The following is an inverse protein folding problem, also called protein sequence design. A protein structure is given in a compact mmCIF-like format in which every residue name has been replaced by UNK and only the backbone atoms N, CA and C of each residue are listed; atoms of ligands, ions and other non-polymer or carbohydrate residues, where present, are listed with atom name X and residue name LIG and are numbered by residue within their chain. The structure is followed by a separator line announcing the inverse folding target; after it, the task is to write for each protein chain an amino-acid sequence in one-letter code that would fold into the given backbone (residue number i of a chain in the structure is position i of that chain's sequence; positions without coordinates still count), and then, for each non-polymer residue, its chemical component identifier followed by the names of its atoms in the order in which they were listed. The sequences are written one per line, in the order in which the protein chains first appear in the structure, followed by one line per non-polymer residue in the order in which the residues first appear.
data_IF_858111157807
#
_entry.id   IF_858111157807
#
_cell.length_a   1.000
_cell.length_b   1.000
_cell.length_c   1.000
_cell.angle_alpha   90.00
_cell.angle_beta   90.00
_cell.angle_gamma   90.00
#
_symmetry.space_group_name_H-M   'P 1'
#
loop_
_entity.id
_entity.type
_entity.pdbx_description
1 polymer ?
#
# COMPACT_ATOMS: atom_id res chain seq x y z
N UNK A 1 10.55 -5.90 18.46
CA UNK A 1 9.59 -6.93 18.39
C UNK A 1 10.20 -7.76 16.85
N UNK A 2 10.28 -7.26 16.01
CA UNK A 2 10.19 -7.60 14.28
C UNK A 2 11.68 -8.23 14.38
N UNK A 3 12.79 -7.72 15.22
CA UNK A 3 14.22 -7.68 14.32
C UNK A 3 14.55 -9.65 14.56
N UNK A 4 14.08 -10.53 15.57
CA UNK A 4 14.46 -12.05 15.26
C UNK A 4 13.45 -12.45 13.96
N UNK A 5 12.85 -11.94 13.61
CA UNK A 5 12.37 -12.19 12.10
C UNK A 5 13.16 -11.76 11.11
N UNK A 6 13.61 -10.71 10.87
CA UNK A 6 14.55 -10.37 9.80
C UNK A 6 15.55 -11.56 9.94
N UNK A 7 16.10 -11.84 11.08
CA UNK A 7 17.36 -12.44 11.07
C UNK A 7 17.04 -13.59 10.53
N UNK A 8 15.92 -14.65 10.86
CA UNK A 8 15.17 -15.78 10.25
C UNK A 8 14.90 -15.51 8.68
N UNK A 9 14.24 -14.72 8.26
CA UNK A 9 14.36 -14.35 6.87
C UNK A 9 15.61 -14.43 5.92
N UNK A 10 16.80 -13.14 6.43
CA UNK A 10 18.02 -13.37 5.75
C UNK A 10 18.80 -14.98 5.76
N UNK A 11 18.77 -15.50 6.82
CA UNK A 11 19.31 -16.93 6.73
C UNK A 11 18.32 -17.62 5.89
N UNK A 12 16.80 -18.05 5.63
CA UNK A 12 16.23 -18.52 4.81
C UNK A 12 16.28 -18.02 3.13
N UNK A 13 16.90 -16.50 2.63
CA UNK A 13 16.99 -15.99 2.17
C UNK A 13 16.15 -15.24 1.11
N UNK A 14 15.36 -15.09 2.23
CA UNK A 14 13.58 -14.49 1.56
C UNK A 14 13.28 -12.67 2.18
N UNK A 15 12.81 -12.19 1.38
CA UNK A 15 12.60 -10.98 1.81
C UNK A 15 11.36 -10.56 2.50
N UNK A 16 11.17 -10.13 3.99
CA UNK A 16 9.91 -9.53 4.70
C UNK A 16 9.13 -8.74 4.02
N UNK A 17 7.89 -8.51 3.69
CA UNK A 17 7.52 -7.04 3.35
C UNK A 17 6.44 -6.72 4.69
N UNK A 18 6.68 -5.70 4.87
CA UNK A 18 6.42 -5.26 6.47
C UNK A 18 4.89 -3.44 5.81
N UNK A 19 3.28 -4.22 5.84
CA UNK A 19 2.55 -3.72 5.78
C UNK A 19 2.08 -2.48 6.67
N UNK A 20 2.12 -1.35 5.57
CA UNK A 20 1.27 0.17 6.01
C UNK A 20 0.02 -0.32 6.22
N UNK A 21 -0.27 -0.39 7.80
CA UNK A 21 -1.26 -0.59 8.34
C UNK A 21 -2.48 0.87 9.46
N UNK A 22 -3.84 0.72 8.76
CA UNK A 22 -4.39 1.53 9.86
C UNK A 22 -4.71 1.42 11.14
N UNK A 23 -4.42 1.87 11.93
CA UNK A 23 -4.35 1.73 13.63
C UNK A 23 -2.61 0.75 14.16
N UNK A 24 -2.05 1.22 13.17
CA UNK A 24 -1.09 0.31 13.59
C UNK A 24 0.22 1.69 13.93
N UNK A 25 1.27 0.50 14.36
CA UNK A 25 2.74 1.73 14.99
C UNK A 25 3.47 2.12 12.98
N UNK A 26 2.97 1.35 12.47
CA UNK A 26 3.34 1.35 10.92
C UNK A 26 2.08 1.60 9.83
N UNK A 27 2.10 2.92 10.34
CA UNK A 27 0.77 3.36 9.29
C UNK A 27 1.00 4.38 8.36
N UNK A 28 2.45 5.05 7.79
CA UNK A 28 2.48 6.21 6.63
C UNK A 28 4.10 4.82 6.04
N UNK A 29 4.31 5.45 5.17
CA UNK A 29 5.91 4.91 4.48
C UNK A 29 6.93 5.73 5.46
N UNK A 30 6.46 6.96 5.73
CA UNK A 30 7.05 7.12 6.66
C UNK A 30 7.76 6.42 7.99
N UNK A 31 6.94 5.93 8.70
CA UNK A 31 6.65 5.32 9.59
C UNK A 31 7.80 3.70 9.45
N UNK A 32 7.11 3.45 8.47
CA UNK A 32 7.58 1.98 7.61
C UNK A 32 9.20 1.94 7.21
N UNK A 33 9.94 3.24 6.87
CA UNK A 33 11.16 3.17 6.13
C UNK A 33 11.81 3.30 7.34
N UNK A 34 11.50 4.61 8.28
CA UNK A 34 12.40 4.28 9.64
C UNK A 34 12.36 3.38 10.52
N UNK A 35 11.02 2.41 10.32
CA UNK A 35 10.94 1.27 10.92
C UNK A 35 12.77 -0.14 10.16
N UNK A 36 12.46 0.12 8.73
CA UNK A 36 13.59 -0.52 8.46
C UNK A 36 14.99 -0.09 8.71
N UNK A 37 15.19 1.56 9.06
CA UNK A 37 16.45 2.47 9.41
C UNK A 37 16.69 1.52 10.34
N UNK A 38 15.84 2.40 11.57
CA UNK A 38 16.18 1.78 12.99
C UNK A 38 16.50 0.31 13.20
N UNK A 39 16.80 -0.78 12.18
CA UNK A 39 16.82 -2.01 12.46
C UNK A 39 17.61 -2.15 11.40
N UNK A 40 18.16 -1.46 11.01
CA UNK A 40 19.51 -2.12 9.66
C UNK A 40 19.07 -3.04 9.12
N UNK A 41 18.51 -3.03 8.10
CA UNK A 41 17.57 -4.02 7.59
C UNK A 41 16.94 -4.01 6.40
N UNK A 42 17.65 -2.72 5.69
CA UNK A 42 16.84 -2.68 4.18
C UNK A 42 17.33 -3.83 2.94
N UNK A 43 18.46 -4.57 3.70
CA UNK A 43 18.42 -5.51 2.69
C UNK A 43 17.43 -7.02 2.71
N UNK A 44 16.81 -7.10 3.69
CA UNK A 44 15.61 -7.84 4.37
C UNK A 44 14.52 -7.96 4.22
N UNK A 45 13.95 -6.39 5.12
CA UNK A 45 12.79 -5.75 5.32
C UNK A 45 12.79 -4.83 4.20
N UNK A 46 11.16 -4.93 3.45
CA UNK A 46 10.82 -3.65 2.80
C UNK A 46 9.11 -3.47 2.86
N UNK A 47 8.86 -2.53 2.15
CA UNK A 47 7.80 -1.92 2.75
C UNK A 47 6.47 -2.50 1.76
N UNK A 48 5.44 -3.75 1.97
CA UNK A 48 4.09 -3.20 1.63
C UNK A 48 3.40 -2.15 1.68
N UNK A 49 3.34 -1.48 0.45
CA UNK A 49 3.09 -0.29 0.49
C UNK A 49 1.31 -0.40 0.25
N UNK A 50 0.13 -0.17 1.17
CA UNK A 50 -1.04 -0.03 0.75
C UNK A 50 -1.49 1.85 0.92
N UNK A 51 -1.65 2.37 0.43
CA UNK A 51 -1.88 3.81 -0.19
C UNK A 51 -3.31 4.01 0.62
N UNK A 52 -3.86 3.20 0.65
CA UNK A 52 -5.45 3.41 1.47
C UNK A 52 -5.21 3.01 2.33
N UNK A 53 -4.81 2.42 3.01
CA UNK A 53 -4.32 2.47 4.63
C UNK A 53 -3.48 3.41 5.02
N UNK A 54 -2.81 4.32 4.55
CA UNK A 54 -1.90 5.34 4.87
C UNK A 54 -2.65 6.70 4.71
N UNK A 55 -4.52 6.37 4.11
CA UNK A 55 -5.21 7.77 4.09
C UNK A 55 -5.27 8.06 5.71
N UNK A 56 -5.48 6.59 6.66
CA UNK A 56 -5.57 7.19 7.74
C UNK A 56 -4.68 7.89 8.88
N UNK A 57 -3.63 8.37 8.72
CA UNK A 57 -2.85 9.41 8.80
C UNK A 57 -2.67 10.58 7.32
N UNK A 58 -3.42 10.53 7.01
CA UNK A 58 -3.41 11.69 5.67
C UNK A 58 -2.04 11.62 5.37
N UNK A 59 -1.68 10.53 4.84
CA UNK A 59 -0.39 10.34 3.85
C UNK A 59 -1.09 10.49 2.56
N UNK A 60 -0.17 11.50 1.50
CA UNK A 60 -0.72 11.72 -0.02
C UNK A 60 0.14 10.53 -0.54
N UNK A 61 -0.49 9.42 -1.44
CA UNK A 61 0.04 8.69 -1.64
C UNK A 61 1.41 9.27 -2.96
N UNK A 62 0.70 10.40 -3.76
CA UNK A 62 1.39 11.28 -4.34
C UNK A 62 1.43 12.80 -4.37
N UNK A 63 3.01 13.49 -4.74
CA UNK A 63 3.97 12.50 -4.61
C UNK A 63 4.94 12.26 -3.36
N UNK A 64 4.58 12.06 -2.04
CA UNK A 64 5.23 12.27 -0.87
C UNK A 64 5.19 10.80 -0.44
N UNK A 65 4.30 9.80 -0.61
CA UNK A 65 4.14 8.82 -0.31
C UNK A 65 5.19 7.79 -1.32
N UNK A 66 4.84 7.93 -2.34
CA UNK A 66 5.86 7.33 -3.53
C UNK A 66 7.64 7.92 -3.29
N UNK A 67 7.78 8.85 -3.05
CA UNK A 67 8.87 9.60 -2.98
C UNK A 67 9.59 9.22 -1.51
N UNK A 68 9.20 8.69 -0.34
CA UNK A 68 9.24 7.62 0.55
C UNK A 68 9.42 6.52 0.35
N UNK A 69 9.13 5.96 -0.21
CA UNK A 69 8.81 4.32 -0.56
C UNK A 69 9.87 3.84 -1.54
N UNK A 70 10.10 4.94 -2.41
CA UNK A 70 11.02 4.19 -3.51
C UNK A 70 12.59 4.09 -2.76
N UNK A 71 13.81 4.25 -3.93
CA UNK A 71 15.06 4.05 -3.50
C UNK A 71 15.51 2.45 -2.68
N UNK A 72 14.25 1.42 -3.03
CA UNK A 72 15.24 0.32 -2.77
C UNK A 72 14.12 -0.24 -1.21
N UNK A 73 13.46 0.98 -0.88
CA UNK A 73 12.59 0.51 0.18
C UNK A 73 11.00 -0.16 0.08
N UNK A 74 10.60 -0.12 -1.11
CA UNK A 74 9.63 -0.49 -2.02
C UNK A 74 9.47 -2.27 -2.49
N UNK A 75 8.75 -2.71 -1.55
CA UNK A 75 8.88 -4.68 -1.87
C UNK A 75 7.75 -5.23 -2.07
N UNK A 76 6.26 -4.34 -2.01
CA UNK A 76 5.13 -4.96 -2.97
C UNK A 76 3.81 -4.14 -2.15
N UNK A 77 2.56 -3.65 -3.72
CA UNK A 77 1.97 -2.59 -3.19
C UNK A 77 0.73 -3.64 -2.94
N UNK A 78 -0.20 -2.81 -2.63
CA UNK A 78 -1.43 -3.38 -1.97
C UNK A 78 -1.97 -2.11 -2.90
N UNK A 79 -3.38 -2.16 -3.73
CA UNK A 79 -4.16 -1.36 -4.00
C UNK A 79 -5.41 -1.80 -4.11
N UNK A 80 -6.32 -0.54 -3.01
CA UNK A 80 -7.70 -0.09 -2.76
C UNK A 80 -8.38 1.34 -3.11
N UNK A 81 -9.39 1.39 -2.82
CA UNK A 81 -9.93 2.74 -2.67
C UNK A 81 -10.99 3.21 -1.43
N UNK A 82 -10.75 4.04 -0.77
CA UNK A 82 -11.38 4.21 0.45
C UNK A 82 -11.94 5.98 0.51
N UNK A 83 -12.53 6.48 1.49
CA UNK A 83 -12.84 7.75 2.46
C UNK A 83 -12.68 7.39 3.74
N UNK A 84 -11.46 8.06 4.11
CA UNK A 84 -11.44 8.22 5.69
C UNK A 84 -12.22 9.50 6.20
N UNK A 85 -12.44 9.28 7.79
CA UNK A 85 -13.11 10.39 8.53
C UNK A 85 -11.96 9.94 9.82
N UNK A 86 -11.05 10.21 9.75
CA UNK A 86 -10.18 9.94 10.81
C UNK A 86 -10.61 10.53 12.34
N UNK A 87 -11.13 11.82 12.01
CA UNK A 87 -12.01 12.27 13.60
C UNK A 87 -13.01 11.77 14.21
N UNK A 88 -13.84 11.14 13.45
CA UNK A 88 -14.85 9.55 13.76
C UNK A 88 -14.25 8.40 13.85
N UNK A 89 -12.89 8.14 13.34
CA UNK A 89 -12.71 6.93 13.43
C UNK A 89 -13.30 5.95 12.57
N UNK A 90 -13.65 6.52 11.51
CA UNK A 90 -14.01 5.23 10.98
C UNK A 90 -14.04 5.60 8.93
N UNK A 91 -13.73 4.15 8.08
CA UNK A 91 -13.22 4.26 6.99
C UNK A 91 -14.28 3.44 6.08
N UNK A 92 -14.24 4.31 5.21
CA UNK A 92 -15.70 3.65 4.30
C UNK A 92 -15.00 3.12 2.88
N UNK A 93 -14.78 1.95 2.77
CA UNK A 93 -14.02 1.30 1.10
C UNK A 93 -15.06 1.58 0.35
N UNK A 94 -14.15 2.14 -0.76
CA UNK A 94 -14.83 2.89 -1.84
C UNK A 94 -14.62 1.81 -3.01
N UNK A 95 -15.54 2.24 -4.24
CA UNK A 95 -15.41 1.63 -5.40
C UNK A 95 -13.91 1.89 -6.41
N UNK A 96 -13.01 1.29 -6.87
CA UNK A 96 -11.87 2.02 -7.63
C UNK A 96 -11.84 2.94 -8.18
N UNK A 97 -11.35 4.11 -7.76
CA UNK A 97 -11.54 5.37 -8.50
C UNK A 97 -12.81 6.58 -8.23
N UNK A 98 -13.65 5.88 -7.47
CA UNK A 98 -14.46 6.71 -6.79
C UNK A 98 -14.21 7.15 -5.20
N UNK A 99 -12.92 6.87 -4.52
CA UNK A 99 -12.65 7.23 -3.13
C UNK A 99 -11.44 8.38 -3.31
N UNK A 100 -10.92 8.53 -2.10
CA UNK A 100 -9.89 9.81 -2.37
C UNK A 100 -8.92 9.27 -2.67
N UNK A 101 -8.30 8.26 -3.16
CA UNK A 101 -7.60 8.13 -3.71
C UNK A 101 -6.95 8.02 -5.16
N UNK A 102 -8.48 8.09 -6.14
CA UNK A 102 -9.03 8.63 -7.20
C UNK A 102 -7.83 9.03 -8.49
N UNK A 103 -7.39 10.43 -7.83
CA UNK A 103 -6.79 11.29 -8.91
C UNK A 103 -4.91 10.72 -8.68
N UNK A 104 -4.75 9.99 -7.71
CA UNK A 104 -3.45 9.82 -7.43
C UNK A 104 -2.65 8.69 -7.86
N UNK A 105 -3.62 7.65 -8.42
CA UNK A 105 -3.56 6.42 -8.64
C UNK A 105 -2.92 6.42 -9.99
N UNK A 106 -2.79 6.94 -10.84
CA UNK A 106 -2.57 7.64 -12.59
C UNK A 106 -1.15 7.89 -11.97
N UNK A 107 -1.01 8.94 -10.93
CA UNK A 107 0.58 9.44 -11.00
C UNK A 107 1.65 8.94 -10.00
N UNK A 108 1.32 7.87 -9.44
CA UNK A 108 1.57 6.23 -8.74
C UNK A 108 2.11 5.48 -9.67
N UNK A 109 1.40 5.17 -10.48
CA UNK A 109 1.49 4.08 -12.07
C UNK A 109 2.37 4.60 -12.92
N UNK A 110 2.16 5.84 -13.06
CA UNK A 110 2.93 6.48 -13.72
C UNK A 110 4.37 6.88 -13.32
N UNK A 111 4.93 6.95 -12.07
CA UNK A 111 5.88 6.65 -11.88
C UNK A 111 6.72 5.19 -11.52
N UNK A 112 5.86 4.46 -10.68
CA UNK A 112 5.92 2.87 -11.05
C UNK A 112 6.64 2.69 -12.01
N UNK A 113 5.99 3.14 -13.76
CA UNK A 113 6.42 2.59 -14.41
C UNK A 113 8.01 3.25 -14.83
N UNK A 114 7.94 4.79 -14.67
CA UNK A 114 9.42 5.24 -15.13
C UNK A 114 10.58 5.03 -14.46
N UNK A 115 10.75 4.44 -12.97
CA UNK A 115 11.29 3.93 -12.23
C UNK A 115 11.25 2.23 -12.43
N UNK A 116 10.78 1.88 -13.30
CA UNK A 116 11.06 0.68 -14.00
C UNK A 116 10.53 -0.45 -12.92
N UNK A 117 9.88 -0.42 -11.47
CA UNK A 117 9.27 -1.29 -10.79
C UNK A 117 8.78 -2.66 -11.84
N UNK A 118 9.14 -3.83 -11.19
CA UNK A 118 9.05 -4.80 -11.70
C UNK A 118 8.33 -5.97 -10.86
N UNK A 119 7.59 -5.18 -9.87
CA UNK A 119 7.12 -6.41 -8.78
C UNK A 119 5.86 -6.49 -9.04
N UNK A 120 5.13 -7.09 -8.61
CA UNK A 120 3.56 -7.25 -8.44
C UNK A 120 2.87 -6.11 -7.79
N UNK A 121 1.85 -5.91 -8.64
CA UNK A 121 0.88 -4.68 -7.41
C UNK A 121 0.05 -5.70 -7.46
N UNK A 122 -0.98 -5.76 -5.84
CA UNK A 122 -1.66 -6.73 -6.07
C UNK A 122 -3.39 -5.48 -5.75
N UNK A 123 -4.24 -6.10 -6.75
CA UNK A 123 -5.67 -5.38 -6.37
C UNK A 123 -6.11 -6.13 -5.04
N UNK A 124 -6.70 -5.42 -3.93
CA UNK A 124 -6.86 -5.93 -2.95
C UNK A 124 -8.36 -5.57 -2.56
N UNK A 125 -9.10 -5.61 -3.58
CA UNK A 125 -10.55 -5.47 -3.45
C UNK A 125 -11.30 -6.32 -2.28
N UNK A 126 -11.60 -5.67 -1.36
CA UNK A 126 -12.79 -5.74 -0.45
C UNK A 126 -14.05 -4.84 -0.37
N UNK A 127 -14.15 -4.86 -1.47
CA UNK A 127 -15.57 -3.04 -1.70
C UNK A 127 -16.23 -4.45 -1.91
N UNK A 128 -17.70 -3.90 -1.72
CA UNK A 128 -18.92 -4.49 -2.31
C UNK A 128 -20.14 -3.47 -2.07
N UNK A 129 -20.91 -3.32 -2.16
CA UNK A 129 -21.92 -2.02 -2.88
C UNK A 129 -23.12 -2.55 -1.46
N UNK A 130 -22.88 -2.90 -0.92
CA UNK A 130 -23.77 -3.44 0.12
C UNK A 130 -24.70 -4.30 0.69
N UNK A 131 -24.33 -5.58 -0.55
CA UNK A 131 -24.65 -6.64 -0.64
C UNK A 131 -24.00 -7.91 0.07
N UNK A 132 -22.61 -7.25 0.58
CA UNK A 132 -21.55 -8.75 1.50
C UNK A 132 -21.43 -9.49 0.07
N UNK A 133 -21.44 -9.55 -1.33
CA UNK A 133 -20.58 -10.14 -2.22
C UNK A 133 -19.28 -9.59 -2.37
N UNK A 134 -18.47 -9.73 -1.84
CA UNK A 134 -16.84 -9.11 -2.34
C UNK A 134 -16.61 -9.53 -3.55
N UNK A 135 -16.78 -10.94 -4.28
CA UNK A 135 -16.94 -11.01 -5.29
C UNK A 135 -17.22 -10.35 -7.14
N UNK A 136 -18.71 -9.63 -6.49
CA UNK A 136 -19.16 -8.78 -7.61
C UNK A 136 -18.83 -7.18 -7.29
N UNK A 137 -18.31 -7.03 -5.93
CA UNK A 137 -17.53 -6.10 -6.00
C UNK A 137 -16.00 -5.64 -6.40
N UNK A 138 -15.48 -7.15 -6.65
CA UNK A 138 -14.36 -6.97 -7.21
C UNK A 138 -14.08 -6.87 -8.61
N UNK A 139 -15.61 -7.43 -9.37
CA UNK A 139 -15.79 -7.43 -11.31
C UNK A 139 -16.07 -6.08 -11.16
N UNK A 140 -16.21 -5.15 -9.95
CA UNK A 140 -16.79 -3.86 -10.54
C UNK A 140 -15.78 -3.10 -10.84
N UNK A 141 -14.59 -3.12 -10.14
CA UNK A 141 -13.46 -2.55 -9.60
C UNK A 141 -12.41 -3.50 -10.68
N UNK A 142 -12.19 -4.79 -11.36
CA UNK A 142 -10.81 -4.72 -12.03
C UNK A 142 -10.27 -4.31 -13.21
N UNK A 143 -11.32 -3.87 -14.33
CA UNK A 143 -10.74 -3.57 -15.30
C UNK A 143 -10.69 -1.84 -14.97
N UNK A 144 -10.91 -1.26 -14.26
CA UNK A 144 -10.42 0.13 -13.26
C UNK A 144 -8.97 -0.13 -13.65
N UNK A 145 -8.74 -1.10 -12.54
CA UNK A 145 -7.38 -1.40 -12.08
C UNK A 145 -6.36 -1.54 -13.04
N UNK A 146 -6.75 -2.71 -13.75
CA UNK A 146 -6.02 -2.65 -14.73
C UNK A 146 -5.49 -1.88 -16.25
N UNK A 147 -6.34 -0.92 -16.08
CA UNK A 147 -6.30 0.13 -17.19
C UNK A 147 -5.21 1.09 -16.39
N UNK A 148 -5.60 1.21 -15.22
CA UNK A 148 -4.39 1.93 -14.19
C UNK A 148 -3.08 1.18 -13.95
N UNK A 149 -2.91 0.39 -13.50
CA UNK A 149 -1.98 -0.76 -12.95
C UNK A 149 -1.29 -1.91 -14.31
N UNK A 150 -2.26 -2.36 -15.29
CA UNK A 150 -2.00 -2.80 -15.77
C UNK A 150 -0.78 -2.74 -17.12
#
# INVERSE_FOLDING_TARGET
LIAPACEVARNAGVTLVVETGNGTMVNSNWTARRLIDDLDANDVLKILWDPANNCWCHEEAWPRGYETAKDGYLGHIHIKDVQVDTPSATLEVRRMGEGQLAIQFQPVADALRSDGYDGVISFESVYHPGDGDFEAGFRLCIDRFKTIFG
#
